data_IF_045506525986
#
_entry.id   IF_045506525986
#
_cell.length_a   1.000
_cell.length_b   1.000
_cell.length_c   1.000
_cell.angle_alpha   90.00
_cell.angle_beta   90.00
_cell.angle_gamma   90.00
#
_symmetry.space_group_name_H-M   'P 1'
#
loop_
_entity.id
_entity.type
_entity.pdbx_description
1 polymer ?
#
# COMPACT_ATOMS: atom_id res chain seq x y z
N UNK A 1 -21.70 4.12 33.47
CA UNK A 1 -20.71 3.56 33.64
C UNK A 1 -20.34 3.83 31.75
N UNK A 2 -19.51 4.19 30.98
CA UNK A 2 -19.62 4.70 29.69
C UNK A 2 -18.45 3.45 29.84
N UNK A 3 -18.66 2.74 28.68
CA UNK A 3 -18.32 1.61 28.17
C UNK A 3 -17.28 2.04 27.25
N UNK A 4 -15.92 2.44 27.47
CA UNK A 4 -14.88 2.78 26.69
C UNK A 4 -14.98 1.99 25.67
N UNK A 5 -15.46 2.13 24.49
CA UNK A 5 -15.22 1.44 23.06
C UNK A 5 -13.41 1.17 22.80
N UNK A 6 -12.53 0.20 23.51
CA UNK A 6 -11.13 0.31 22.30
C UNK A 6 -11.12 -0.33 20.76
N UNK A 7 -10.77 0.67 20.52
CA UNK A 7 -10.27 0.16 18.90
C UNK A 7 -9.38 -0.85 18.71
N UNK A 8 -9.69 -1.70 17.94
CA UNK A 8 -9.28 -2.77 17.99
C UNK A 8 -9.12 -3.70 15.98
N UNK A 9 -8.39 -4.60 15.97
CA UNK A 9 -7.67 -4.77 14.86
C UNK A 9 -9.01 -5.53 13.81
N UNK A 10 -9.77 -5.56 13.75
CA UNK A 10 -11.26 -5.64 13.63
C UNK A 10 -11.64 -4.95 13.38
N UNK A 11 -11.85 -3.80 13.92
CA UNK A 11 -12.34 -2.53 13.17
C UNK A 11 -11.50 -1.76 12.20
N UNK A 12 -10.39 -2.34 11.87
CA UNK A 12 -10.13 -1.78 10.36
C UNK A 12 -10.76 -2.57 9.28
N UNK A 13 -10.99 -3.59 9.86
CA UNK A 13 -12.16 -4.31 8.60
C UNK A 13 -13.80 -4.51 8.92
N UNK A 14 -14.23 -4.09 9.51
CA UNK A 14 -15.60 -4.26 9.91
C UNK A 14 -16.16 -3.40 8.90
N UNK A 15 -16.42 -3.59 7.80
CA UNK A 15 -17.64 -2.83 6.70
C UNK A 15 -18.69 -3.11 6.95
N UNK A 16 -19.12 -3.79 8.17
CA UNK A 16 -20.75 -4.20 8.21
C UNK A 16 -21.63 -2.93 7.94
N UNK A 17 -21.08 -2.02 8.91
CA UNK A 17 -21.81 -0.50 8.84
C UNK A 17 -22.07 0.13 7.89
N UNK A 18 -20.89 -0.59 6.61
CA UNK A 18 -20.82 0.36 5.11
C UNK A 18 -21.03 -1.13 4.04
N UNK A 19 -21.60 -1.66 4.51
CA UNK A 19 -22.18 -3.11 3.41
C UNK A 19 -23.41 -3.23 2.63
N UNK A 20 -24.09 -2.44 2.48
CA UNK A 20 -24.90 -1.37 1.58
C UNK A 20 -24.49 -1.06 0.66
N UNK A 21 -23.38 0.19 1.24
CA UNK A 21 -22.82 1.51 0.14
C UNK A 21 -21.50 0.48 -0.42
N UNK A 22 -21.02 -0.78 -0.01
CA UNK A 22 -20.00 -1.00 -0.25
C UNK A 22 -20.53 -2.26 -1.58
N UNK A 23 -21.38 -3.02 -1.14
CA UNK A 23 -22.04 -3.92 -2.46
C UNK A 23 -22.73 -2.73 -3.14
N UNK A 24 -23.78 -1.59 -3.17
CA UNK A 24 -24.04 -0.91 -4.36
C UNK A 24 -22.61 -0.32 -5.11
N UNK A 25 -21.53 0.25 -4.36
CA UNK A 25 -20.23 0.29 -5.53
C UNK A 25 -19.62 -0.48 -5.96
N UNK A 26 -19.46 -1.82 -5.39
CA UNK A 26 -19.31 -3.19 -6.20
C UNK A 26 -20.15 -3.23 -7.71
N UNK A 27 -21.35 -3.02 -7.49
CA UNK A 27 -22.11 -3.42 -8.35
C UNK A 27 -22.09 -2.44 -9.59
N UNK A 28 -21.94 -0.84 -9.37
CA UNK A 28 -22.16 0.14 -10.30
C UNK A 28 -20.47 -0.01 -10.79
N UNK A 29 -19.71 -0.13 -9.65
CA UNK A 29 -18.16 -0.18 -10.66
C UNK A 29 -17.88 -1.23 -11.47
N UNK A 30 -18.63 -2.38 -11.07
CA UNK A 30 -18.76 -3.64 -12.00
C UNK A 30 -19.33 -3.54 -13.62
N UNK A 31 -20.69 -2.57 -13.11
CA UNK A 31 -21.27 -2.33 -14.20
C UNK A 31 -20.10 -1.48 -15.05
N UNK A 32 -19.95 -0.48 -15.13
CA UNK A 32 -18.90 0.30 -15.50
C UNK A 32 -17.25 -0.60 -15.71
N UNK A 33 -17.32 -0.92 -15.50
CA UNK A 33 -16.04 -2.25 -15.73
C UNK A 33 -16.57 -2.85 -17.23
N UNK A 34 -17.59 -3.41 -16.85
CA UNK A 34 -18.22 -4.15 -17.98
C UNK A 34 -18.67 -3.11 -18.95
N UNK A 35 -18.84 -2.07 -19.15
CA UNK A 35 -19.41 -1.40 -19.83
C UNK A 35 -17.67 -0.73 -20.86
N UNK A 36 -17.16 -0.06 -20.17
CA UNK A 36 -15.76 -0.22 -20.72
C UNK A 36 -14.88 -1.08 -21.25
N UNK A 37 -15.41 -2.52 -20.76
CA UNK A 37 -14.96 -3.48 -21.58
C UNK A 37 -15.57 -3.87 -23.07
N UNK A 38 -16.77 -3.54 -23.23
CA UNK A 38 -17.54 -3.16 -24.30
C UNK A 38 -17.17 -2.20 -25.69
N UNK A 39 -16.46 -1.26 -25.00
CA UNK A 39 -16.14 -0.05 -25.59
C UNK A 39 -14.71 -0.12 -25.82
N UNK A 40 -14.13 -1.74 -25.74
CA UNK A 40 -12.49 -1.86 -25.75
C UNK A 40 -11.06 -1.01 -24.93
N UNK A 41 -11.97 -0.49 -23.92
CA UNK A 41 -10.72 0.31 -22.72
C UNK A 41 -9.74 -1.09 -22.31
N UNK A 42 -8.54 -0.68 -22.07
CA UNK A 42 -7.59 -1.31 -21.40
C UNK A 42 -7.98 -1.81 -19.97
N UNK A 43 -7.26 -2.95 -19.38
CA UNK A 43 -7.76 -3.53 -18.57
C UNK A 43 -7.95 -2.53 -16.88
N UNK A 44 -6.92 -1.55 -17.22
CA UNK A 44 -6.63 -0.51 -16.09
C UNK A 44 -7.45 -0.11 -15.86
N UNK A 45 -8.39 0.31 -17.02
CA UNK A 45 -9.89 1.54 -16.89
C UNK A 45 -11.00 0.57 -16.24
N UNK A 46 -11.07 -0.50 -16.84
CA UNK A 46 -11.64 -1.30 -16.10
C UNK A 46 -11.64 -1.81 -14.59
N UNK A 47 -10.32 -2.36 -14.19
CA UNK A 47 -10.49 -2.47 -12.79
C UNK A 47 -10.16 -0.37 -12.05
N UNK A 48 -10.05 0.21 -12.46
CA UNK A 48 -9.99 1.57 -11.91
C UNK A 48 -11.44 1.68 -11.77
N UNK A 49 -12.80 1.62 -12.75
CA UNK A 49 -14.24 1.61 -12.37
C UNK A 49 -14.71 0.87 -11.14
N UNK A 50 -14.00 -0.58 -10.82
CA UNK A 50 -14.13 -1.75 -9.78
C UNK A 50 -13.90 -0.50 -8.48
N UNK A 51 -12.30 -0.33 -8.88
CA UNK A 51 -11.60 0.90 -7.51
C UNK A 51 -12.91 1.69 -6.95
N UNK A 52 -12.93 2.60 -7.89
CA UNK A 52 -14.19 4.05 -7.84
C UNK A 52 -15.27 3.77 -7.35
N UNK A 53 -15.63 2.53 -7.85
CA UNK A 53 -16.82 2.00 -7.09
C UNK A 53 -17.01 2.13 -5.58
N UNK A 54 -15.96 1.20 -5.10
CA UNK A 54 -15.73 0.71 -3.54
C UNK A 54 -15.13 1.93 -2.39
N UNK A 55 -14.60 2.86 -3.37
CA UNK A 55 -13.55 4.01 -2.46
C UNK A 55 -15.16 4.69 -1.55
N UNK A 56 -16.20 5.06 -2.51
CA UNK A 56 -17.21 5.52 -1.32
C UNK A 56 -17.06 4.95 -0.05
N UNK A 57 -17.54 3.74 -0.19
CA UNK A 57 -17.87 2.96 1.36
C UNK A 57 -16.46 2.92 2.42
N UNK A 58 -15.25 2.51 2.03
CA UNK A 58 -13.83 2.97 2.14
C UNK A 58 -14.20 4.56 2.72
N UNK A 59 -14.33 5.39 2.02
CA UNK A 59 -14.45 6.72 2.57
C UNK A 59 -15.33 6.91 3.51
N UNK A 60 -16.53 6.54 3.81
CA UNK A 60 -17.08 6.55 4.96
C UNK A 60 -17.08 5.71 5.90
N UNK A 61 -16.38 4.82 5.87
CA UNK A 61 -15.80 4.08 7.17
C UNK A 61 -14.63 4.87 7.04
N UNK A 62 -13.75 5.19 6.68
CA UNK A 62 -12.72 6.01 7.62
C UNK A 62 -12.88 7.41 8.16
N UNK A 63 -14.31 8.14 7.73
CA UNK A 63 -14.58 9.50 8.28
C UNK A 63 -15.35 9.07 9.73
N UNK A 64 -16.12 7.50 9.37
CA UNK A 64 -16.62 7.01 10.96
C UNK A 64 -15.97 7.11 12.01
N UNK A 65 -14.22 6.46 11.61
CA UNK A 65 -13.20 6.06 12.74
C UNK A 65 -12.72 7.47 12.82
N UNK A 66 -12.24 8.76 11.64
CA UNK A 66 -11.95 9.95 11.97
C UNK A 66 -12.57 10.06 13.38
N UNK A 67 -13.98 10.80 12.89
CA UNK A 67 -14.88 11.22 14.29
C UNK A 67 -15.11 10.18 15.42
N UNK A 68 -15.09 8.84 15.30
CA UNK A 68 -14.82 8.62 16.91
C UNK A 68 -13.80 8.01 17.50
N UNK A 69 -12.37 8.28 16.63
CA UNK A 69 -10.89 7.53 17.28
C UNK A 69 -10.02 8.90 17.05
N UNK A 70 -10.29 9.71 16.08
CA UNK A 70 -9.62 10.66 15.63
C UNK A 70 -8.73 10.19 14.16
N UNK A 71 -7.98 11.00 13.67
CA UNK A 71 -7.10 10.81 12.33
C UNK A 71 -5.88 10.16 12.14
N UNK A 72 -5.68 9.68 13.55
CA UNK A 72 -4.26 8.81 13.54
C UNK A 72 -5.04 7.38 13.11
N UNK A 73 -5.90 6.76 13.76
CA UNK A 73 -6.38 6.12 13.62
C UNK A 73 -7.52 5.44 12.32
N UNK A 74 -7.61 6.66 11.39
CA UNK A 74 -8.47 7.21 10.49
C UNK A 74 -7.40 6.37 9.33
N UNK A 75 -6.52 7.12 9.55
CA UNK A 75 -5.12 7.29 8.57
C UNK A 75 -4.44 5.62 8.80
N UNK A 76 -4.11 5.19 9.82
CA UNK A 76 -4.18 3.74 10.10
C UNK A 76 -4.28 2.66 9.41
N UNK A 77 -5.53 2.61 9.62
CA UNK A 77 -6.95 2.27 8.60
C UNK A 77 -6.68 2.24 7.45
N UNK A 78 -6.88 3.30 7.07
CA UNK A 78 -6.54 3.66 5.37
C UNK A 78 -4.98 2.74 4.60
N UNK A 79 -4.23 3.17 5.48
CA UNK A 79 -3.02 2.52 5.39
C UNK A 79 -2.82 1.03 5.79
N UNK A 80 -2.97 0.45 6.23
CA UNK A 80 -3.77 -0.67 6.60
C UNK A 80 -4.64 -1.81 5.42
N UNK A 81 -5.89 -0.97 5.17
CA UNK A 81 -6.37 -1.44 4.54
C UNK A 81 -5.79 -1.35 2.73
N UNK A 82 -5.38 -0.07 2.14
CA UNK A 82 -4.95 0.01 1.10
C UNK A 82 -3.57 -1.13 0.60
N UNK A 83 -2.09 -0.89 1.91
CA UNK A 83 -1.60 -1.76 1.83
C UNK A 83 -1.82 -3.43 1.48
N UNK A 84 -2.69 -4.10 2.48
CA UNK A 84 -2.99 -5.27 2.76
C UNK A 84 -4.07 -5.84 1.14
N UNK A 85 -5.00 -4.18 0.52
CA UNK A 85 -4.92 -5.10 -1.20
C UNK A 85 -3.73 -4.91 -2.06
N UNK A 86 -2.68 -4.24 -1.95
CA UNK A 86 -1.66 -3.90 -2.73
C UNK A 86 -0.88 -5.52 -2.46
N UNK A 87 -0.70 -5.75 -0.79
CA UNK A 87 -0.19 -7.07 -1.29
C UNK A 87 -1.03 -8.42 -1.59
N UNK A 88 -2.20 -8.30 -1.77
CA UNK A 88 -3.12 -9.70 -2.21
C UNK A 88 -3.05 -9.00 -3.75
N UNK A 89 -2.93 -7.88 -4.76
CA UNK A 89 -2.65 -8.01 -5.73
C UNK A 89 -1.26 -8.46 -6.62
N UNK A 90 -0.22 -8.76 -5.36
CA UNK A 90 1.19 -8.98 -5.81
C UNK A 90 1.60 -10.54 -5.48
N UNK A 91 0.22 -10.78 -4.35
CA UNK A 91 0.19 -12.47 -4.16
C UNK A 91 -0.53 -13.45 -5.51
N UNK A 92 -1.07 -12.23 -5.97
CA UNK A 92 -2.18 -13.01 -7.24
C UNK A 92 -1.04 -13.12 -8.35
N UNK A 93 -0.36 -11.75 -8.65
CA UNK A 93 0.90 -12.26 -9.60
C UNK A 93 1.88 -13.26 -9.20
N UNK A 94 2.38 -13.53 -8.35
CA UNK A 94 3.49 -14.59 -8.00
C UNK A 94 2.29 -15.70 -7.79
N UNK A 95 1.10 -15.92 -7.68
CA UNK A 95 0.41 -17.24 -7.94
C UNK A 95 0.31 -17.07 -9.98
N UNK A 96 0.03 -16.38 -10.55
CA UNK A 96 -0.40 -16.27 -12.26
C UNK A 96 1.15 -16.87 -12.46
N UNK A 97 2.13 -16.23 -11.86
CA UNK A 97 3.53 -16.86 -12.19
C UNK A 97 3.69 -18.47 -12.26
N UNK A 98 3.60 -18.24 -10.47
CA UNK A 98 4.72 -19.87 -10.46
C UNK A 98 3.30 -20.86 -10.35
N UNK A 99 2.43 -20.94 -10.07
CA UNK A 99 1.82 -21.93 -10.09
C UNK A 99 0.84 -22.08 -11.70
N UNK A 100 0.14 -21.30 -11.87
CA UNK A 100 -0.51 -21.26 -13.43
C UNK A 100 0.66 -21.01 -14.41
N UNK A 101 1.96 -20.79 -14.24
CA UNK A 101 2.87 -20.86 -15.01
C UNK A 101 2.70 -19.40 -16.48
N UNK A 102 1.77 -18.46 -16.07
CA UNK A 102 1.91 -17.60 -17.07
C UNK A 102 2.99 -16.79 -16.92
N UNK A 103 3.07 -16.30 -18.31
CA UNK A 103 4.42 -15.71 -18.65
C UNK A 103 4.17 -14.09 -17.77
N UNK A 104 5.71 -13.33 -18.05
CA UNK A 104 5.83 -12.40 -16.42
C UNK A 104 4.48 -11.06 -17.46
N UNK A 105 4.63 -10.95 -18.55
CA UNK A 105 3.79 -9.97 -19.44
C UNK A 105 1.97 -9.82 -18.82
N UNK A 106 1.67 -11.50 -18.60
CA UNK A 106 0.57 -11.98 -18.49
C UNK A 106 0.07 -11.96 -16.59
N UNK A 107 1.21 -12.28 -15.81
CA UNK A 107 1.27 -12.02 -14.26
C UNK A 107 1.16 -10.79 -13.65
N UNK A 108 0.65 -9.45 -15.03
CA UNK A 108 0.44 -8.24 -14.49
C UNK A 108 -0.58 -8.02 -13.06
N UNK A 109 -0.63 -6.91 -12.53
CA UNK A 109 -1.81 -6.58 -11.36
C UNK A 109 -2.64 -5.81 -11.97
N UNK A 110 -3.86 -5.84 -11.58
CA UNK A 110 -5.00 -4.81 -12.17
C UNK A 110 -4.61 -3.42 -12.16
N UNK A 111 -3.76 -3.16 -11.86
CA UNK A 111 -3.50 -1.49 -11.38
C UNK A 111 -1.95 -1.56 -12.10
N UNK A 112 -1.61 -2.34 -12.21
CA UNK A 112 -0.02 -2.64 -12.87
C UNK A 112 -0.40 -2.24 -14.17
N UNK A 113 -1.27 -2.45 -14.42
CA UNK A 113 -1.51 -2.25 -16.15
C UNK A 113 -1.65 -0.76 -16.84
N UNK A 114 -1.66 0.01 -16.26
CA UNK A 114 -1.51 1.29 -16.51
C UNK A 114 0.04 1.68 -16.36
N UNK A 115 0.97 1.92 -15.56
CA UNK A 115 1.97 1.62 -15.89
C UNK A 115 3.05 1.41 -14.70
N UNK A 116 3.43 -0.36 -14.67
CA UNK A 116 3.78 -0.70 -13.33
C UNK A 116 5.49 0.39 -12.67
N UNK A 117 6.19 0.84 -13.87
CA UNK A 117 7.35 2.07 -12.57
C UNK A 117 6.33 3.23 -12.14
N UNK A 118 5.17 3.60 -12.65
CA UNK A 118 4.69 5.10 -11.80
C UNK A 118 3.97 4.55 -11.23
N UNK A 119 3.24 3.60 -10.95
CA UNK A 119 2.11 2.84 -9.70
C UNK A 119 2.71 2.85 -8.95
N UNK A 120 4.08 1.90 -9.07
CA UNK A 120 4.90 1.92 -7.96
C UNK A 120 5.82 2.66 -7.04
N UNK A 121 6.12 3.45 -7.86
CA UNK A 121 6.99 4.91 -7.64
C UNK A 121 6.35 5.67 -6.74
N UNK A 122 5.19 6.24 -7.29
CA UNK A 122 3.96 6.77 -6.22
C UNK A 122 3.30 6.32 -5.18
N UNK A 123 3.43 4.82 -5.34
CA UNK A 123 2.90 4.21 -4.13
C UNK A 123 3.65 3.76 -3.54
N UNK A 124 4.96 3.64 -3.34
CA UNK A 124 6.07 3.02 -2.04
C UNK A 124 6.21 4.82 -1.67
N UNK A 125 6.73 5.91 -2.27
CA UNK A 125 6.52 7.73 -1.41
C UNK A 125 5.00 7.52 -0.93
N UNK A 126 3.90 7.20 -1.55
CA UNK A 126 2.89 7.14 -0.16
C UNK A 126 3.17 6.89 0.72
N UNK A 127 2.78 5.67 0.48
CA UNK A 127 4.08 4.46 1.82
C UNK A 127 4.65 5.18 2.68
N UNK A 128 5.56 5.54 2.57
CA UNK A 128 6.83 6.29 3.19
C UNK A 128 6.24 7.30 4.00
N UNK A 129 5.69 8.36 2.97
CA UNK A 129 5.32 9.06 4.13
C UNK A 129 4.13 9.16 4.76
N UNK A 130 3.54 8.45 4.50
CA UNK A 130 1.96 8.33 5.49
C UNK A 130 2.62 7.60 6.82
N UNK A 131 3.60 6.33 6.35
CA UNK A 131 4.47 5.92 8.00
C UNK A 131 5.26 6.38 8.86
N UNK A 132 5.95 7.38 7.78
CA UNK A 132 6.68 8.76 8.68
C UNK A 132 5.66 9.75 9.40
N UNK A 133 4.49 10.30 8.81
CA UNK A 133 3.50 10.57 9.82
C UNK A 133 3.24 9.90 10.50
N UNK A 134 2.58 8.56 10.71
CA UNK A 134 2.33 7.62 11.92
C UNK A 134 3.58 7.58 12.89
N UNK A 135 4.68 7.56 12.80
CA UNK A 135 5.52 7.52 13.52
C UNK A 135 5.94 8.48 14.33
N UNK A 136 5.92 9.76 13.41
CA UNK A 136 5.49 10.96 14.10
C UNK A 136 4.60 11.06 15.28
N UNK A 137 3.45 10.55 14.32
CA UNK A 137 2.27 10.70 15.32
C UNK A 137 2.32 9.58 16.50
N UNK A 138 3.27 8.77 16.72
CA UNK A 138 3.39 8.08 18.01
C UNK A 138 3.80 6.98 17.94
N UNK A 139 3.10 5.81 16.48
CA UNK A 139 3.47 4.61 16.31
C UNK A 139 4.81 4.34 16.26
N UNK A 140 5.40 4.38 17.62
CA UNK A 140 6.88 4.22 18.13
C UNK A 140 7.08 2.52 18.07
N UNK A 141 6.37 1.53 18.15
CA UNK A 141 7.29 0.17 18.68
C UNK A 141 8.17 -0.60 17.46
N UNK A 142 8.90 -2.20 18.09
CA UNK A 142 10.34 -2.12 16.87
C UNK A 142 9.16 -2.25 15.47
N UNK A 143 8.46 -3.05 15.67
CA UNK A 143 7.78 -2.97 14.60
C UNK A 143 7.29 -2.21 13.59
N UNK A 144 7.24 -0.87 13.86
CA UNK A 144 7.27 0.57 13.62
C UNK A 144 7.95 0.99 12.55
N UNK A 145 9.26 0.68 13.91
CA UNK A 145 11.16 1.23 13.10
C UNK A 145 11.02 0.33 12.14
N UNK A 146 10.82 -1.03 12.13
CA UNK A 146 11.29 -1.96 11.23
C UNK A 146 10.86 -2.00 9.99
N UNK A 147 9.09 -1.84 10.19
CA UNK A 147 8.84 -1.22 8.72
C UNK A 147 8.89 0.20 8.12
N UNK A 148 9.47 0.78 8.64
CA UNK A 148 9.89 2.48 8.40
C UNK A 148 11.60 2.22 7.36
N UNK A 149 11.93 1.56 8.23
CA UNK A 149 13.24 1.03 7.55
C UNK A 149 13.01 0.12 5.87
N UNK A 150 12.57 -0.81 6.48
CA UNK A 150 11.59 -1.58 4.99
C UNK A 150 11.15 -0.97 4.14
N UNK A 151 10.22 0.39 4.32
CA UNK A 151 9.96 1.24 3.65
C UNK A 151 10.26 2.18 2.80
N UNK A 152 11.60 2.25 3.59
CA UNK A 152 12.51 3.20 2.98
C UNK A 152 13.38 2.35 2.14
N UNK A 153 13.65 1.23 2.30
CA UNK A 153 14.70 0.71 1.55
C UNK A 153 13.86 -0.18 0.00
N UNK A 154 12.39 -0.56 0.32
CA UNK A 154 11.88 -0.20 -0.85
C UNK A 154 11.14 0.82 -1.77
N UNK A 155 11.22 2.09 -1.37
CA UNK A 155 10.88 3.29 -2.00
C UNK A 155 12.59 3.29 -2.62
N UNK A 156 13.71 3.10 -1.99
CA UNK A 156 14.99 3.62 -2.70
C UNK A 156 15.27 2.83 -4.12
N UNK A 157 14.62 1.01 -4.03
CA UNK A 157 14.44 -0.11 -4.95
C UNK A 157 13.59 0.90 -5.88
N UNK A 158 11.99 1.03 -5.79
CA UNK A 158 10.95 1.82 -6.78
C UNK A 158 11.65 3.27 -7.51
N UNK A 159 12.69 4.16 -6.45
CA UNK A 159 12.97 5.19 -7.22
C UNK A 159 14.49 4.83 -7.96
N UNK A 160 14.98 3.95 -7.89
CA UNK A 160 16.38 3.61 -8.61
C UNK A 160 15.65 2.87 -10.01
N UNK A 161 14.68 2.11 -9.85
CA UNK A 161 13.74 1.73 -10.88
C UNK A 161 13.33 2.27 -11.65
N UNK A 162 12.82 3.67 -11.22
CA UNK A 162 11.74 4.87 -12.30
C UNK A 162 13.15 5.95 -12.85
N UNK A 163 14.49 6.06 -12.00
CA UNK A 163 15.70 6.24 -13.02
C UNK A 163 16.29 5.12 -13.87
N UNK A 164 15.72 4.12 -13.64
CA UNK A 164 16.45 3.11 -15.03
C UNK A 164 15.26 2.71 -16.27
N UNK A 165 13.82 3.22 -15.71
CA UNK A 165 12.94 2.97 -16.52
C UNK A 165 13.27 4.25 -17.48
N UNK A 166 13.51 5.44 -16.86
CA UNK A 166 13.33 6.95 -17.57
C UNK A 166 15.02 7.03 -18.83
N UNK A 167 15.87 6.37 -18.47
CA UNK A 167 16.62 5.96 -18.91
C UNK A 167 17.16 4.87 -20.12
N UNK A 168 15.91 4.25 -20.17
CA UNK A 168 15.67 3.30 -20.95
C UNK A 168 14.87 3.66 -22.34
N UNK A 169 13.58 4.42 -21.63
CA UNK A 169 13.19 5.29 -22.59
C UNK A 169 13.77 6.21 -23.56
N UNK A 170 14.61 7.16 -22.72
CA UNK A 170 15.46 7.81 -23.36
C UNK A 170 16.35 7.59 -24.53
N UNK A 171 16.82 6.32 -24.64
CA UNK A 171 17.93 5.48 -25.00
C UNK A 171 16.94 4.53 -26.66
N UNK A 172 15.45 4.59 -26.25
CA UNK A 172 14.28 4.10 -27.20
C UNK A 172 14.60 5.00 -28.19
N UNK A 173 13.73 6.10 -27.60
CA UNK A 173 13.55 7.37 -28.48
C UNK A 173 14.74 7.50 -29.12
N UNK A 174 16.39 8.10 -29.12
CA UNK A 174 17.44 8.05 -29.24
C UNK A 174 17.52 6.96 -30.37
N UNK A 175 17.38 5.82 -30.17
CA UNK A 175 16.86 5.23 -31.50
C UNK A 175 15.93 5.02 -32.46
N UNK A 176 14.89 6.20 -32.19
CA UNK A 176 13.69 5.98 -33.14
C UNK A 176 12.25 5.26 -32.77
N UNK A 177 12.87 4.60 -31.65
CA UNK A 177 11.91 3.18 -31.40
C UNK A 177 10.58 4.43 -30.18
N UNK A 178 9.75 4.74 -30.15
CA UNK A 178 8.81 5.11 -29.06
C UNK A 178 7.24 4.38 -28.66
N UNK A 179 7.03 3.06 -29.46
CA UNK A 179 6.19 2.88 -28.94
C UNK A 179 6.31 1.03 -27.94
N UNK A 180 7.16 1.22 -27.39
CA UNK A 180 8.10 0.18 -26.45
C UNK A 180 8.00 0.10 -25.19
N UNK A 181 7.16 -0.72 -24.26
CA UNK A 181 7.09 -0.35 -23.31
C UNK A 181 8.48 -1.22 -22.38
N UNK A 182 9.30 -0.38 -21.44
CA UNK A 182 10.35 -0.61 -20.59
C UNK A 182 10.14 -0.60 -19.09
N UNK A 183 9.00 -1.66 -19.13
CA UNK A 183 8.55 -2.02 -18.04
C UNK A 183 9.32 -3.09 -17.32
N UNK A 184 9.39 -3.57 -15.95
CA UNK A 184 9.75 -4.90 -15.70
C UNK A 184 11.61 -4.45 -15.36
N UNK A 185 12.67 -3.45 -15.43
CA UNK A 185 13.80 -3.69 -15.27
C UNK A 185 13.93 -4.13 -13.82
N UNK A 186 15.10 -4.68 -14.05
CA UNK A 186 15.66 -5.09 -12.71
C UNK A 186 16.19 -3.77 -11.71
N UNK A 187 16.35 -4.40 -10.44
CA UNK A 187 16.47 -3.25 -9.81
C UNK A 187 17.67 -3.41 -8.67
N UNK A 188 17.82 -3.00 -7.14
CA UNK A 188 19.33 -3.30 -6.36
C UNK A 188 19.13 -5.07 -6.18
N UNK A 189 18.39 -5.23 -6.36
CA UNK A 189 17.97 -6.58 -5.87
C UNK A 189 17.49 -7.70 -7.15
N UNK A 190 17.83 -8.88 -7.17
CA UNK A 190 17.29 -9.93 -8.15
C UNK A 190 17.73 -9.76 -9.37
N UNK A 191 17.95 -10.95 -10.49
CA UNK A 191 18.92 -11.45 -11.42
C UNK A 191 19.00 -10.23 -12.30
N UNK A 192 19.91 -9.61 -12.76
CA UNK A 192 20.35 -8.64 -13.51
C UNK A 192 20.56 -7.44 -12.59
N UNK A 193 20.01 -7.00 -11.29
CA UNK A 193 19.96 -5.92 -10.58
C UNK A 193 21.47 -5.42 -10.69
N UNK A 194 21.47 -4.13 -9.47
CA UNK A 194 22.68 -3.78 -9.70
C UNK A 194 24.06 -4.51 -8.94
N UNK A 195 23.12 -4.59 -7.99
CA UNK A 195 24.07 -5.69 -6.86
C UNK A 195 24.40 -7.38 -7.59
N UNK A 196 23.50 -7.56 -8.80
CA UNK A 196 24.31 -8.42 -9.82
C UNK A 196 25.75 -8.04 -10.66
N UNK A 197 25.17 -7.46 -10.90
CA UNK A 197 26.23 -6.49 -12.27
C UNK A 197 27.14 -5.81 -11.80
N UNK A 198 26.99 -5.19 -11.07
CA UNK A 198 28.35 -4.02 -10.35
C UNK A 198 29.77 -4.87 -10.17
N UNK A 199 30.66 -3.83 -10.51
CA UNK A 199 32.07 -4.52 -10.44
C UNK A 199 32.53 -4.45 -8.78
N UNK A 200 32.13 -3.73 -8.12
CA UNK A 200 32.18 -3.44 -6.75
C UNK A 200 31.51 -4.70 -5.85
N UNK A 201 30.44 -5.15 -6.68
CA UNK A 201 30.11 -6.35 -5.57
C UNK A 201 30.09 -7.41 -5.83
N UNK A 202 29.75 -7.62 -7.49
CA UNK A 202 29.47 -9.02 -8.05
C UNK A 202 30.18 -10.38 -7.46
N UNK A 203 31.62 -9.92 -6.99
CA UNK A 203 32.38 -10.67 -6.58
C UNK A 203 32.37 -11.09 -4.93
N UNK A 204 31.36 -10.77 -4.48
CA UNK A 204 30.84 -10.50 -2.77
C UNK A 204 30.19 -12.30 -2.56
N UNK A 205 30.22 -12.29 -1.42
CA UNK A 205 29.43 -13.57 -0.63
C UNK A 205 27.96 -13.25 -0.76
N UNK A 206 27.51 -12.05 -0.41
CA UNK A 206 26.01 -11.33 -1.12
C UNK A 206 25.56 -11.45 -2.24
N UNK A 207 26.49 -11.80 -3.58
CA UNK A 207 25.89 -12.11 -4.95
C UNK A 207 25.97 -13.94 -4.75
N UNK A 208 26.33 -14.45 -4.05
CA UNK A 208 26.02 -15.82 -3.96
C UNK A 208 25.36 -16.70 -3.32
N UNK A 209 24.40 -15.64 -2.12
CA UNK A 209 23.18 -15.92 -1.82
C UNK A 209 21.81 -16.12 -2.34
N UNK A 210 21.13 -17.30 -2.62
CA UNK A 210 20.27 -17.63 -3.72
C UNK A 210 19.14 -16.83 -3.69
N UNK A 211 18.42 -15.99 -4.36
CA UNK A 211 17.22 -15.53 -4.25
C UNK A 211 17.75 -13.80 -4.20
N UNK A 212 19.49 -13.51 -3.71
CA UNK A 212 19.46 -11.62 -3.30
C UNK A 212 19.65 -11.27 -5.04
N UNK A 213 20.07 -12.32 -5.37
CA UNK A 213 21.28 -11.77 -7.22
C UNK A 213 20.80 -12.49 -8.36
N UNK A 214 19.38 -13.96 -7.97
CA UNK A 214 19.21 -14.63 -8.65
C UNK A 214 17.64 -14.64 -9.03
N UNK A 215 16.65 -14.27 -7.93
CA UNK A 215 15.33 -14.19 -7.73
C UNK A 215 14.94 -13.01 -9.13
N UNK A 216 13.88 -13.64 -9.88
CA UNK A 216 12.82 -12.82 -10.98
C UNK A 216 12.69 -11.43 -10.04
N UNK A 217 12.22 -9.96 -10.98
CA UNK A 217 12.32 -9.16 -10.34
C UNK A 217 10.41 -9.17 -9.13
N UNK A 218 9.88 -9.62 -9.76
CA UNK A 218 8.91 -9.82 -8.98
C UNK A 218 8.83 -11.03 -8.29
N UNK A 219 9.81 -11.94 -7.88
CA UNK A 219 9.96 -12.49 -6.47
C UNK A 219 10.39 -11.43 -5.47
N UNK A 220 11.69 -10.65 -5.95
CA UNK A 220 11.91 -9.84 -4.78
C UNK A 220 10.85 -8.38 -4.92
N UNK A 221 10.17 -8.52 -5.65
CA UNK A 221 9.25 -7.16 -5.24
C UNK A 221 7.66 -7.90 -4.30
N UNK A 222 7.81 -8.82 -4.80
CA UNK A 222 6.63 -9.93 -3.78
C UNK A 222 6.94 -10.24 -2.14
N UNK A 223 8.12 -10.50 -1.83
CA UNK A 223 8.78 -10.22 -0.91
C UNK A 223 8.95 -8.70 -0.09
N UNK A 224 9.07 -7.89 -0.63
CA UNK A 224 9.18 -6.60 0.00
C UNK A 224 7.39 -6.09 0.07
N UNK A 225 6.84 -6.31 -0.62
CA UNK A 225 5.13 -6.34 -0.37
C UNK A 225 4.73 -7.12 0.75
N UNK A 226 5.65 -8.25 1.21
CA UNK A 226 5.33 -9.27 2.16
C UNK A 226 6.08 -8.93 3.14
N UNK A 227 6.86 -8.38 3.19
CA UNK A 227 7.64 -7.87 4.58
C UNK A 227 6.79 -6.37 4.99
N UNK A 228 6.36 -5.36 4.10
CA UNK A 228 5.71 -4.55 4.47
C UNK A 228 4.62 -5.05 4.80
N UNK A 229 3.58 -5.46 4.54
CA UNK A 229 2.16 -6.09 5.40
C UNK A 229 2.28 -6.61 6.24
N UNK A 230 3.51 -7.31 6.63
CA UNK A 230 3.42 -8.55 8.16
C UNK A 230 3.71 -7.64 8.88
N UNK A 231 5.00 -6.23 8.63
CA UNK A 231 5.65 -5.51 9.91
C UNK A 231 4.43 -4.33 10.12
N UNK A 232 3.80 -3.44 9.16
CA UNK A 232 2.37 -2.90 9.23
C UNK A 232 1.77 -3.36 10.17
N UNK A 233 0.85 -4.95 9.81
CA UNK A 233 0.08 -5.19 10.48
C UNK A 233 0.31 -5.92 12.42
N UNK A 234 2.02 -6.04 12.16
CA UNK A 234 2.46 -6.27 13.30
C UNK A 234 2.76 -5.01 14.87
N UNK A 235 2.92 -3.86 14.17
CA UNK A 235 3.19 -2.54 13.90
C UNK A 235 1.84 -2.25 14.40
N UNK A 236 0.66 -2.53 13.77
CA UNK A 236 -0.98 -1.92 14.54
C UNK A 236 -0.85 -2.79 15.27
N UNK A 237 -1.07 -4.33 15.96
CA UNK A 237 -1.75 -4.95 16.42
C UNK A 237 -0.62 -4.70 18.09
N UNK A 238 0.71 -4.68 18.05
CA UNK A 238 1.23 -4.11 19.35
C UNK A 238 0.87 -2.70 19.47
N UNK A 239 0.69 -1.99 18.83
CA UNK A 239 0.56 -0.52 19.21
C UNK A 239 -0.99 -0.50 19.74
N UNK A 240 -2.03 -0.70 19.27
CA UNK A 240 -3.83 -1.14 19.58
C UNK A 240 -3.43 -1.94 21.07
N UNK A 241 -2.87 -3.02 20.87
CA UNK A 241 -2.61 -3.19 22.53
C UNK A 241 -2.28 -2.75 23.65
N UNK A 242 -1.13 -1.93 23.44
CA UNK A 242 -0.72 -0.92 23.91
C UNK A 242 -1.47 0.32 24.68
N UNK A 243 -2.03 0.83 23.50
CA UNK A 243 -3.27 1.74 24.18
C UNK A 243 -4.44 1.26 24.54
N UNK A 244 -5.01 0.34 24.26
CA UNK A 244 -6.34 -0.48 25.02
C UNK A 244 -5.56 -0.97 26.29
N UNK A 245 -4.52 -0.94 26.85
CA UNK A 245 -4.34 -1.62 28.22
C UNK A 245 -4.05 -0.25 29.09
N UNK A 246 -3.85 0.90 28.66
CA UNK A 246 -3.78 2.23 29.38
C UNK A 246 -5.59 3.11 30.04
N UNK A 247 -6.13 2.86 31.17
CA UNK A 247 -7.24 3.08 31.09
C UNK A 247 -6.89 5.12 30.43
N UNK A 248 -7.10 5.84 29.43
CA UNK A 248 -7.85 6.98 28.61
C UNK A 248 -8.12 7.65 30.12
N UNK A 249 -7.19 8.70 30.58
CA UNK A 249 -7.63 9.66 31.93
C UNK A 249 -8.82 10.40 30.99
N UNK A 250 -9.78 10.22 32.25
CA UNK A 250 -11.02 10.70 31.22
C UNK A 250 -10.86 12.59 31.16
N UNK A 251 -10.77 12.89 30.16
CA UNK A 251 -10.72 14.46 30.18
C UNK A 251 -11.90 15.09 30.56
N UNK A 252 -11.89 15.67 31.51
CA UNK A 252 -12.71 16.51 32.63
C UNK A 252 -12.95 17.67 31.14
N UNK A 253 -14.36 17.31 30.82
CA UNK A 253 -14.41 18.32 30.11
C UNK A 253 -14.80 19.70 30.94
N UNK A 254 -13.82 20.56 30.77
CA UNK A 254 -14.44 21.83 31.82
C UNK A 254 -15.59 22.13 31.65
N UNK A 255 -16.42 22.23 32.27
CA UNK A 255 -17.70 22.55 32.19
C UNK A 255 -17.83 24.19 31.74
N UNK A 256 -17.72 24.79 30.49
CA UNK A 256 -18.13 25.84 29.95
C UNK A 256 -18.64 26.09 31.03
N UNK A 257 -18.27 27.26 31.46
CA UNK A 257 -18.68 28.25 32.59
C UNK A 257 -20.17 28.81 32.10
N UNK A 258 -20.93 28.68 32.86
CA UNK A 258 -22.25 29.23 33.13
C UNK A 258 -22.24 30.52 33.87
N UNK A 259 -22.03 31.03 33.14
CA UNK A 259 -21.97 32.73 33.71
C UNK A 259 -23.42 32.72 34.27
N UNK A 260 -24.13 33.00 35.29
CA UNK A 260 -25.70 32.84 35.81
C UNK A 260 -24.83 34.75 36.19
N UNK A 261 -25.91 35.49 35.57
CA UNK A 261 -26.24 36.73 36.77
C UNK A 261 -27.74 37.33 36.09
N UNK A 262 -28.77 36.79 36.72
CA UNK A 262 -30.10 37.52 36.72
C UNK A 262 -30.07 38.39 37.46
N UNK A 263 -31.02 39.54 37.33
CA UNK A 263 -30.88 40.41 38.30
C UNK A 263 -30.27 41.97 37.56
N UNK A 264 -31.39 42.97 37.51
CA UNK A 264 -32.48 43.01 37.80
C UNK A 264 -33.57 43.85 36.42
#
# INVERSE_FOLDING_TARGET
MTTYNSFRMRDIIDLRAVSTTLTAGVLVGCFFAVYAASLKYPLWIQAACVIAGVMPAYSVHALAILRKFGWWYAVLTLLVAAQSFHGIEHLVQWVQYHILRWPFFKASGIISAANAEWVHFGWNWTVLIIMSILVKGGLRNTFAWLMLAWTIAHTAEHTYLMLRYLQALSALADLGVSNVSAQGLPGFFGRDGWLATSDATRSSFVCRLPGFTTAVRLDVHFWWNVGETALLLLATASELRKRNRVPTPVQRVHPSFTAASEGV
#
